data_IF_731213890400
#
_entry.id   IF_731213890400
#
_cell.length_a   1.000
_cell.length_b   1.000
_cell.length_c   1.000
_cell.angle_alpha   90.00
_cell.angle_beta   90.00
_cell.angle_gamma   90.00
#
_symmetry.space_group_name_H-M   'P 1'
#
loop_
_entity.id
_entity.type
_entity.pdbx_description
1 polymer ?
#
# COMPACT_ATOMS: atom_id res chain seq x y z
N UNK A 1 -41.09 -21.13 -44.47
CA UNK A 1 -40.45 -19.87 -43.81
C UNK A 1 -39.81 -20.29 -42.72
N UNK A 2 -38.80 -20.34 -42.33
CA UNK A 2 -37.64 -20.94 -41.40
C UNK A 2 -36.65 -19.31 -41.34
N UNK A 3 -36.90 -19.07 -40.04
CA UNK A 3 -36.13 -17.22 -39.84
C UNK A 3 -34.73 -18.49 -39.27
N UNK A 4 -33.65 -17.80 -39.62
CA UNK A 4 -32.30 -18.22 -39.21
C UNK A 4 -31.78 -16.85 -39.03
N UNK A 5 -31.87 -16.53 -37.37
CA UNK A 5 -31.28 -15.59 -36.55
C UNK A 5 -29.56 -15.67 -36.49
N UNK A 6 -28.89 -14.74 -37.30
CA UNK A 6 -27.97 -15.31 -37.24
C UNK A 6 -27.24 -14.33 -36.06
N UNK A 7 -26.53 -14.82 -35.17
CA UNK A 7 -26.05 -14.38 -33.84
C UNK A 7 -24.38 -13.67 -34.00
N UNK A 8 -24.74 -12.56 -34.01
CA UNK A 8 -23.42 -11.63 -33.90
C UNK A 8 -23.08 -11.88 -32.67
N UNK A 9 -22.24 -12.04 -31.86
CA UNK A 9 -21.29 -11.63 -30.52
C UNK A 9 -19.68 -11.38 -30.93
N UNK A 10 -19.28 -10.46 -31.45
CA UNK A 10 -19.02 -9.44 -30.15
C UNK A 10 -17.60 -10.23 -29.08
N UNK A 11 -16.07 -9.50 -29.58
CA UNK A 11 -15.52 -8.41 -29.42
C UNK A 11 -14.43 -8.28 -28.12
N UNK A 12 -13.38 -8.40 -28.28
CA UNK A 12 -12.53 -7.58 -27.17
C UNK A 12 -11.60 -8.54 -26.45
N UNK A 13 -11.18 -9.75 -27.17
CA UNK A 13 -9.69 -10.44 -26.76
C UNK A 13 -8.41 -9.15 -26.73
N UNK A 14 -8.08 -8.63 -25.53
CA UNK A 14 -6.67 -8.64 -25.59
C UNK A 14 -5.81 -7.39 -25.81
N UNK A 15 -6.33 -6.26 -25.38
CA UNK A 15 -5.58 -4.61 -25.18
C UNK A 15 -5.82 -4.61 -23.77
N UNK A 16 -4.38 -4.98 -22.88
CA UNK A 16 -4.65 -4.42 -21.21
C UNK A 16 -3.28 -5.25 -21.05
N UNK A 17 -2.33 -5.00 -21.27
CA UNK A 17 -1.00 -5.22 -20.12
C UNK A 17 0.00 -4.55 -21.21
N UNK A 18 0.27 -3.73 -21.12
CA UNK A 18 1.30 -2.63 -21.63
C UNK A 18 1.20 -1.47 -20.51
N UNK A 19 1.57 -1.31 -19.67
CA UNK A 19 1.74 -0.30 -18.76
C UNK A 19 3.01 -0.49 -17.82
N UNK A 20 4.24 -0.80 -18.18
CA UNK A 20 5.41 -1.31 -17.73
C UNK A 20 6.13 0.14 -16.32
N UNK A 21 5.44 1.18 -16.19
CA UNK A 21 5.79 1.86 -15.45
C UNK A 21 5.41 2.31 -14.37
N UNK A 22 7.07 2.32 -13.23
CA UNK A 22 7.30 2.60 -11.89
C UNK A 22 6.56 4.04 -12.01
N UNK A 23 6.96 3.85 -10.19
CA UNK A 23 6.29 5.07 -9.80
C UNK A 23 6.83 6.89 -10.02
N UNK A 24 8.16 6.70 -10.44
CA UNK A 24 8.62 7.58 -11.18
C UNK A 24 7.91 8.34 -12.74
N UNK A 25 7.34 7.08 -13.19
CA UNK A 25 6.93 7.33 -14.45
C UNK A 25 5.66 7.25 -14.44
N UNK A 26 4.66 6.60 -13.54
CA UNK A 26 3.35 6.69 -13.70
C UNK A 26 2.86 7.25 -12.72
N UNK A 27 1.72 8.07 -12.29
CA UNK A 27 0.76 8.27 -11.64
C UNK A 27 -0.44 7.72 -11.13
N UNK A 28 -0.36 6.80 -10.33
CA UNK A 28 -1.55 5.50 -9.07
C UNK A 28 -2.95 6.64 -9.46
N UNK A 29 -3.77 6.12 -9.67
CA UNK A 29 -5.18 6.56 -9.79
C UNK A 29 -6.22 6.31 -8.51
N UNK A 30 -5.58 5.02 -7.48
CA UNK A 30 -6.02 4.61 -6.28
C UNK A 30 -4.75 3.98 -5.46
N UNK A 31 -4.96 4.13 -4.12
CA UNK A 31 -4.20 3.37 -3.44
C UNK A 31 -3.60 1.92 -3.79
N UNK A 32 -4.32 0.92 -3.92
CA UNK A 32 -4.24 -0.52 -4.45
C UNK A 32 -3.15 -0.27 -6.25
N UNK A 33 -4.00 0.68 -6.81
CA UNK A 33 -3.05 0.71 -8.31
C UNK A 33 -1.38 1.35 -7.50
N UNK A 34 -1.55 2.14 -6.48
CA UNK A 34 -0.19 1.99 -6.38
C UNK A 34 0.57 1.26 -5.59
N UNK A 35 -0.05 0.31 -5.01
CA UNK A 35 0.69 -1.30 -4.85
C UNK A 35 0.99 -1.86 -5.92
N UNK A 36 0.17 -1.80 -6.52
CA UNK A 36 0.43 -2.58 -8.53
C UNK A 36 1.27 -2.26 -8.56
N UNK A 37 1.73 -1.05 -8.88
CA UNK A 37 2.85 -0.03 -9.33
C UNK A 37 3.96 -0.87 -8.65
N UNK A 38 4.40 -0.39 -7.56
CA UNK A 38 5.03 -0.69 -6.89
C UNK A 38 5.50 -1.88 -6.80
N UNK A 39 4.92 -2.99 -6.47
CA UNK A 39 5.12 -4.53 -6.58
C UNK A 39 5.27 -4.87 -7.51
N UNK A 40 6.06 -4.17 -9.10
CA UNK A 40 6.10 -4.48 -10.44
C UNK A 40 7.70 -4.79 -9.95
N UNK A 41 8.64 -3.67 -9.01
CA UNK A 41 10.27 -4.13 -8.97
C UNK A 41 10.25 -5.28 -8.43
N UNK A 42 10.84 -6.33 -9.01
CA UNK A 42 11.11 -7.69 -8.61
C UNK A 42 11.79 -8.02 -7.24
N UNK A 43 12.50 -7.03 -6.55
CA UNK A 43 12.82 -6.67 -4.97
C UNK A 43 11.83 -6.05 -4.16
N UNK A 44 11.04 -6.41 -4.70
CA UNK A 44 9.73 -5.12 -3.64
C UNK A 44 8.86 -6.12 -2.83
N UNK A 45 9.33 -7.11 -2.06
CA UNK A 45 8.86 -7.90 -0.99
C UNK A 45 7.72 -7.41 -0.38
N UNK A 46 7.54 -5.95 -0.01
CA UNK A 46 6.97 -5.27 0.93
C UNK A 46 5.48 -4.87 0.20
N UNK A 47 5.77 -4.18 -1.20
CA UNK A 47 4.39 -4.04 -1.96
C UNK A 47 4.06 -5.27 -2.58
N UNK A 48 4.70 -6.38 -2.51
CA UNK A 48 3.73 -7.45 -3.05
C UNK A 48 3.38 -8.65 -2.27
N UNK A 49 3.80 -8.29 -0.86
CA UNK A 49 3.02 -9.03 0.43
C UNK A 49 1.65 -8.05 0.86
N UNK A 50 1.07 -6.87 0.03
CA UNK A 50 0.03 -6.49 0.68
C UNK A 50 -1.28 -6.32 -0.48
N UNK A 51 -0.46 -7.23 -1.76
CA UNK A 51 -1.46 -7.32 -2.59
C UNK A 51 -2.43 -8.03 -2.43
N UNK A 52 -2.69 -9.05 -1.80
CA UNK A 52 -3.37 -10.60 -1.48
C UNK A 52 -4.74 -9.95 -0.89
N UNK A 53 -3.91 -8.76 0.55
CA UNK A 53 -4.67 -8.58 1.60
C UNK A 53 -6.06 -7.19 1.05
N UNK A 54 -4.88 -6.53 0.14
CA UNK A 54 -5.45 -5.40 -0.50
C UNK A 54 -6.59 -5.80 -1.41
N UNK A 55 -6.47 -6.64 -2.10
CA UNK A 55 -8.12 -7.55 -3.16
C UNK A 55 -8.81 -8.08 -2.43
N UNK A 56 -8.22 -8.48 -1.34
CA UNK A 56 -9.72 -9.19 -0.74
C UNK A 56 -10.24 -7.91 0.49
N UNK A 57 -9.69 -6.97 0.50
CA UNK A 57 -10.21 -5.96 1.59
C UNK A 57 -11.75 -4.88 1.34
N UNK A 58 -12.99 -5.33 1.19
CA UNK A 58 -13.67 -4.31 0.70
C UNK A 58 -13.84 -2.69 0.80
N UNK A 59 -13.83 -1.87 -0.11
CA UNK A 59 -14.11 -0.28 0.31
C UNK A 59 -12.78 0.27 0.19
N UNK A 60 -12.46 1.92 0.29
CA UNK A 60 -11.66 2.24 0.09
C UNK A 60 -10.54 2.10 1.47
N UNK A 61 -9.16 1.69 0.94
CA UNK A 61 -8.08 1.42 1.70
C UNK A 61 -6.76 2.56 1.94
N UNK A 62 -6.16 2.45 3.10
CA UNK A 62 -4.93 3.31 3.39
C UNK A 62 -3.96 2.27 3.87
N UNK A 63 -3.03 2.44 3.28
CA UNK A 63 -1.59 1.65 3.78
C UNK A 63 -0.56 2.62 3.81
N UNK A 64 0.72 1.84 4.48
CA UNK A 64 2.01 2.28 5.08
C UNK A 64 2.49 1.75 3.91
N UNK A 65 3.49 2.99 3.32
CA UNK A 65 4.75 2.49 2.20
C UNK A 65 5.88 3.34 2.77
N UNK A 66 6.83 2.71 3.29
CA UNK A 66 8.67 3.15 3.69
C UNK A 66 8.40 4.20 2.95
N UNK A 67 9.11 5.43 3.06
CA UNK A 67 9.61 6.72 2.31
C UNK A 67 10.93 6.01 2.14
N UNK A 68 11.69 5.06 2.23
CA UNK A 68 13.20 4.49 1.98
C UNK A 68 13.34 4.09 0.39
N UNK A 69 14.88 3.93 0.02
CA UNK A 69 14.74 3.04 -0.91
C UNK A 69 15.02 1.71 -0.74
N UNK A 70 14.32 0.22 -1.78
CA UNK A 70 14.39 -1.03 -2.25
C UNK A 70 15.03 -1.60 -1.59
N UNK A 71 16.33 -1.16 -1.10
CA UNK A 71 17.15 -1.91 -0.39
C UNK A 71 17.38 -1.64 1.04
N UNK A 72 16.81 -0.55 1.50
CA UNK A 72 16.64 0.30 3.12
C UNK A 72 15.31 -0.77 3.27
N UNK A 73 14.80 -0.50 2.38
CA UNK A 73 13.18 -1.76 2.94
C UNK A 73 12.95 -2.77 3.25
N UNK A 74 14.07 -4.07 2.15
CA UNK A 74 14.16 -5.04 2.57
C UNK A 74 15.09 -5.00 3.93
N UNK A 75 16.18 -4.25 4.07
CA UNK A 75 16.55 -4.27 5.57
C UNK A 75 16.03 -4.36 6.34
N UNK A 76 15.09 -3.20 6.51
CA UNK A 76 14.46 -3.21 7.69
C UNK A 76 13.58 -4.33 7.52
N UNK A 77 12.52 -5.34 6.66
CA UNK A 77 11.98 -6.11 6.49
C UNK A 77 12.96 -7.33 7.34
N UNK A 78 13.97 -7.50 6.83
CA UNK A 78 14.78 -8.51 6.93
C UNK A 78 15.11 -8.29 8.58
N UNK A 79 15.67 -7.34 9.18
CA UNK A 79 15.75 -6.98 10.53
C UNK A 79 14.29 -7.29 11.47
N UNK A 80 13.21 -7.36 10.91
CA UNK A 80 11.75 -7.56 11.91
C UNK A 80 12.14 -8.82 11.69
N UNK A 81 12.29 -9.65 10.62
CA UNK A 81 11.83 -11.21 10.16
C UNK A 81 12.72 -12.00 11.18
N UNK A 82 14.63 -11.55 11.43
CA UNK A 82 15.38 -12.36 12.23
C UNK A 82 15.31 -11.91 13.84
N UNK A 83 14.46 -11.07 14.24
CA UNK A 83 13.94 -11.00 15.60
C UNK A 83 13.11 -12.45 15.97
N UNK A 84 12.48 -12.94 14.90
CA UNK A 84 11.43 -14.39 15.01
C UNK A 84 12.12 -15.27 14.53
N UNK A 85 13.32 -15.63 13.89
CA UNK A 85 14.12 -16.79 13.76
C UNK A 85 13.95 -16.83 12.36
N UNK A 86 13.50 -15.77 11.25
CA UNK A 86 12.76 -16.33 10.49
C UNK A 86 13.86 -15.04 9.44
N UNK A 87 13.58 -15.47 8.20
CA UNK A 87 14.43 -15.00 6.70
C UNK A 87 13.27 -14.97 5.60
N UNK A 88 14.21 -13.50 4.57
CA UNK A 88 12.76 -13.54 3.88
C UNK A 88 12.35 -13.88 2.59
N UNK A 89 13.44 -15.26 2.68
CA UNK A 89 12.71 -16.14 1.94
C UNK A 89 12.21 -16.92 2.37
N UNK A 90 11.90 -17.06 3.44
CA UNK A 90 11.13 -17.47 4.54
C UNK A 90 9.28 -16.68 4.50
N UNK A 91 9.51 -16.08 4.17
CA UNK A 91 8.57 -14.88 4.75
C UNK A 91 8.44 -14.92 3.16
N UNK A 92 8.83 -14.55 1.50
CA UNK A 92 8.58 -14.63 0.45
C UNK A 92 7.50 -16.38 0.20
N UNK A 93 7.88 -17.05 0.96
CA UNK A 93 7.24 -18.19 0.58
C UNK A 93 5.75 -18.91 1.33
N UNK A 94 5.22 -17.82 2.63
CA UNK A 94 4.57 -18.20 3.52
C UNK A 94 3.51 -17.17 2.83
N UNK A 95 2.68 -17.21 2.76
CA UNK A 95 1.10 -16.40 2.46
C UNK A 95 0.63 -15.73 3.52
N UNK A 96 0.45 -16.75 4.32
CA UNK A 96 0.41 -16.35 6.30
C UNK A 96 1.11 -15.46 6.43
N UNK A 97 2.38 -15.25 7.00
CA UNK A 97 3.26 -13.76 7.21
C UNK A 97 2.78 -12.79 6.29
N UNK A 98 3.31 -13.27 4.92
CA UNK A 98 2.54 -11.64 4.10
C UNK A 98 1.31 -11.28 4.29
N UNK A 99 0.32 -12.01 4.64
CA UNK A 99 -0.66 -11.05 5.26
C UNK A 99 -1.01 -10.90 6.20
N UNK A 100 -0.25 -11.70 7.83
CA UNK A 100 0.21 -10.32 8.83
C UNK A 100 0.33 -9.65 8.73
N UNK A 101 1.81 -9.47 7.68
CA UNK A 101 2.79 -8.35 7.52
C UNK A 101 1.53 -7.26 6.97
N UNK A 102 0.66 -7.50 5.89
CA UNK A 102 -0.43 -6.73 5.18
C UNK A 102 -1.40 -5.73 6.16
N UNK A 103 -1.95 -7.40 7.15
CA UNK A 103 -3.12 -6.56 7.96
C UNK A 103 -2.44 -5.98 9.15
N UNK A 104 -1.63 -5.81 9.28
CA UNK A 104 -0.29 -4.91 10.61
C UNK A 104 0.05 -3.57 9.78
N UNK A 105 -0.12 -3.48 8.30
CA UNK A 105 0.42 -2.09 7.59
C UNK A 105 -1.00 -1.66 6.59
N UNK A 106 -1.81 -1.76 6.95
CA UNK A 106 -3.38 -1.48 6.63
C UNK A 106 -4.15 -1.07 7.24
N UNK A 107 -5.36 -0.40 6.46
CA UNK A 107 -6.33 0.41 7.59
C UNK A 107 -7.25 0.14 6.12
N UNK A 108 -8.58 0.30 6.95
CA UNK A 108 -9.88 -0.19 6.14
C UNK A 108 -10.72 0.85 6.19
N UNK A 109 -9.86 2.09 5.65
CA UNK A 109 -10.33 3.32 5.75
C UNK A 109 -9.95 4.20 4.51
N UNK A 110 -10.74 5.34 3.99
CA UNK A 110 -10.28 6.26 2.56
C UNK A 110 -8.88 7.08 3.10
N UNK A 111 -8.91 7.58 4.48
CA UNK A 111 -7.76 8.72 4.57
C UNK A 111 -7.32 8.48 6.37
N UNK A 112 -6.53 8.86 6.68
CA UNK A 112 -6.05 9.33 8.08
C UNK A 112 -6.66 10.25 8.79
N UNK A 113 -7.26 10.44 9.77
CA UNK A 113 -7.77 11.53 10.39
C UNK A 113 -7.37 11.57 11.85
N UNK A 114 -6.72 12.84 12.13
CA UNK A 114 -6.62 12.79 13.95
C UNK A 114 -7.70 12.01 14.67
N UNK A 115 -7.05 11.20 15.18
CA UNK A 115 -7.98 10.22 16.32
C UNK A 115 -7.35 8.91 16.05
N UNK A 116 -8.19 7.96 16.85
CA UNK A 116 -7.56 6.32 16.82
C UNK A 116 -8.00 5.28 15.33
N UNK A 117 -7.32 5.36 14.84
CA UNK A 117 -7.41 3.95 13.95
C UNK A 117 -6.89 2.54 14.04
N UNK A 118 -7.55 1.55 13.46
CA UNK A 118 -6.76 0.53 13.80
C UNK A 118 -6.79 -0.26 12.23
N UNK A 119 -5.37 -0.89 11.90
CA UNK A 119 -5.03 -1.97 11.14
C UNK A 119 -6.23 -2.88 11.23
N UNK A 120 -5.99 -3.78 9.87
CA UNK A 120 -6.71 -5.15 9.74
C UNK A 120 -6.60 -6.04 10.54
N UNK A 121 -5.37 -5.95 11.56
CA UNK A 121 -5.31 -6.88 12.27
C UNK A 121 -6.14 -6.79 13.56
N UNK A 122 -6.22 -5.60 13.53
CA UNK A 122 -7.59 -4.68 14.51
C UNK A 122 -6.50 -3.77 15.94
N UNK A 123 -4.86 -3.67 15.58
CA UNK A 123 -4.16 -3.35 16.57
C UNK A 123 -4.46 -1.87 16.51
N UNK A 124 -5.20 -0.43 17.66
CA UNK A 124 -5.50 0.63 17.74
C UNK A 124 -3.93 1.00 17.19
N UNK A 125 -4.52 2.83 16.66
CA UNK A 125 -3.09 3.39 16.56
C UNK A 125 -3.58 4.85 16.72
N UNK A 126 -3.07 5.61 17.86
CA UNK A 126 -3.28 7.42 17.39
C UNK A 126 -2.88 7.89 16.32
N UNK A 127 -3.57 8.81 15.88
CA UNK A 127 -2.95 9.68 14.86
C UNK A 127 -3.28 11.13 14.61
N UNK A 128 -2.27 11.37 14.55
CA UNK A 128 -2.70 13.17 14.29
C UNK A 128 -2.20 13.84 13.54
N UNK A 129 -3.29 14.26 12.79
CA UNK A 129 -2.60 14.79 11.16
C UNK A 129 -2.57 16.80 11.19
N UNK A 130 -1.98 16.89 10.37
CA UNK A 130 -1.96 18.77 9.91
C UNK A 130 -1.74 18.58 8.58
N UNK A 131 -2.27 19.66 7.95
CA UNK A 131 -1.49 19.91 6.96
C UNK A 131 -0.66 21.38 6.66
N UNK A 132 0.71 20.84 6.12
CA UNK A 132 1.74 21.57 6.20
C UNK A 132 1.80 21.46 5.11
N UNK A 133 3.02 22.80 4.46
CA UNK A 133 3.80 23.20 3.53
C UNK A 133 3.11 24.74 3.05
N UNK A 134 3.91 25.16 2.00
CA UNK A 134 3.80 26.43 1.38
C UNK A 134 2.58 26.25 0.38
N UNK A 135 3.01 24.86 -0.46
CA UNK A 135 1.95 24.20 -1.97
C UNK A 135 0.29 24.68 -1.66
N UNK A 136 0.03 24.62 -3.03
CA UNK A 136 -1.48 24.15 -2.74
C UNK A 136 -1.60 22.87 -3.81
N UNK A 137 -2.50 22.36 -3.73
CA UNK A 137 -2.65 21.63 -1.78
C UNK A 137 -1.51 21.62 -0.96
N UNK A 138 -2.16 21.65 -0.13
CA UNK A 138 -1.06 21.56 1.48
C UNK A 138 -0.53 19.76 1.03
N UNK A 139 0.36 19.71 1.67
CA UNK A 139 0.60 18.38 2.57
C UNK A 139 0.07 18.30 3.47
N UNK A 140 -0.89 16.66 3.39
CA UNK A 140 -1.41 16.55 4.92
C UNK A 140 0.00 14.99 5.28
N UNK A 141 0.47 15.59 6.61
CA UNK A 141 1.54 14.86 7.53
C UNK A 141 0.60 14.70 8.54
N UNK A 142 1.21 12.70 8.56
CA UNK A 142 0.18 12.31 10.20
C UNK A 142 1.42 12.34 11.27
N UNK A 143 1.75 12.11 12.16
CA UNK A 143 1.84 11.13 13.21
C UNK A 143 0.93 9.74 13.55
N UNK A 144 1.34 8.80 13.40
CA UNK A 144 1.06 7.41 13.11
C UNK A 144 1.38 6.69 14.25
N UNK A 145 1.19 6.50 15.41
CA UNK A 145 2.10 6.05 16.68
C UNK A 145 3.31 6.22 16.32
N UNK A 146 4.42 5.54 16.69
CA UNK A 146 5.50 6.28 16.37
C UNK A 146 6.48 6.57 15.12
N UNK A 147 5.26 6.48 13.83
CA UNK A 147 5.75 6.77 12.52
C UNK A 147 4.63 8.07 12.02
N UNK A 148 5.86 8.88 11.41
CA UNK A 148 5.50 10.11 10.51
C UNK A 148 5.17 9.54 8.83
N UNK A 149 4.13 10.51 8.85
CA UNK A 149 4.08 10.09 7.14
C UNK A 149 3.68 10.98 6.35
N UNK A 150 3.60 11.22 4.95
CA UNK A 150 3.23 11.99 3.99
C UNK A 150 2.09 11.43 3.51
N UNK A 151 0.68 11.85 3.16
CA UNK A 151 0.10 11.29 2.00
C UNK A 151 0.12 11.80 0.43
N UNK A 152 0.94 10.53 -0.45
CA UNK A 152 0.96 10.69 -1.15
C UNK A 152 0.13 11.14 -2.40
N UNK A 153 -1.57 10.56 -1.89
CA UNK A 153 -2.36 10.47 -3.06
C UNK A 153 -3.55 11.24 -2.43
N UNK A 154 -3.12 12.23 -1.55
CA UNK A 154 -3.71 13.39 -0.93
C UNK A 154 -4.73 14.61 -2.30
N UNK A 155 -4.18 14.29 -3.64
CA UNK A 155 -4.80 15.39 -4.61
C UNK A 155 -6.07 13.99 -5.16
N UNK A 156 -5.93 13.04 -4.95
CA UNK A 156 -6.95 12.00 -5.34
C UNK A 156 -8.70 12.56 -4.76
N UNK A 157 -9.67 12.51 -5.30
CA UNK A 157 -10.69 11.97 -4.83
C UNK A 157 -10.67 11.36 -3.64
N UNK A 158 -11.93 11.75 -2.53
CA UNK A 158 -12.50 10.69 -1.88
C UNK A 158 -12.98 9.56 -2.49
N UNK A 159 -12.75 8.33 -2.01
CA UNK A 159 -12.84 6.90 -2.07
C UNK A 159 -11.52 6.23 -2.90
N UNK A 160 -10.60 7.15 -3.35
CA UNK A 160 -9.77 6.17 -4.21
C UNK A 160 -8.36 6.04 -3.01
N UNK A 161 -8.91 5.90 -1.51
CA UNK A 161 -7.80 5.37 -0.60
C UNK A 161 -6.30 6.63 -0.32
N UNK A 162 -5.89 5.88 0.37
CA UNK A 162 -4.64 6.73 0.49
C UNK A 162 -3.36 5.87 0.71
N UNK A 163 -2.08 7.04 0.38
CA UNK A 163 -0.76 6.25 0.77
C UNK A 163 0.28 6.86 1.42
N UNK A 164 0.13 6.70 2.99
CA UNK A 164 1.16 7.28 3.68
C UNK A 164 2.39 6.74 3.35
N UNK A 165 3.44 7.53 3.08
CA UNK A 165 4.61 7.51 2.78
C UNK A 165 5.45 7.67 3.58
N UNK A 166 5.86 6.69 4.96
CA UNK A 166 6.51 7.02 6.17
C UNK A 166 7.70 6.87 6.30
N UNK A 167 8.25 7.45 8.10
CA UNK A 167 9.48 7.35 7.78
C UNK A 167 9.39 6.99 9.93
N UNK A 168 10.36 6.04 10.25
CA UNK A 168 10.53 6.66 11.84
C UNK A 168 10.46 7.43 12.32
N UNK A 169 10.49 7.73 13.56
CA UNK A 169 11.21 8.84 14.62
C UNK A 169 12.56 9.15 14.45
N UNK A 170 13.62 7.59 14.14
CA UNK A 170 14.97 7.87 13.86
C UNK A 170 15.42 6.53 12.66
N UNK A 171 16.67 7.09 12.09
CA UNK A 171 17.02 6.02 11.20
C UNK A 171 17.27 4.45 11.63
N UNK A 172 17.23 4.38 12.77
CA UNK A 172 16.86 2.65 13.52
C UNK A 172 15.65 2.25 13.43
N UNK A 173 14.77 3.09 13.81
CA UNK A 173 13.46 2.72 13.72
C UNK A 173 12.86 2.17 12.27
N UNK A 174 11.52 1.26 12.48
CA UNK A 174 11.05 0.42 11.63
C UNK A 174 10.03 1.63 10.91
N UNK A 175 10.32 1.94 9.80
CA UNK A 175 9.20 2.35 8.76
C UNK A 175 7.96 2.35 8.09
N UNK A 176 7.13 1.10 9.78
CA UNK A 176 6.14 0.32 9.41
C UNK A 176 6.11 -0.19 10.63
N UNK A 177 4.58 -0.81 10.85
CA UNK A 177 4.56 -1.72 11.86
C UNK A 177 4.78 -3.27 11.72
N UNK A 178 5.41 -3.66 12.42
CA UNK A 178 5.56 -5.21 12.73
C UNK A 178 4.61 -5.82 12.77
N UNK A 179 4.54 -7.13 12.81
CA UNK A 179 3.69 -8.27 12.69
C UNK A 179 3.39 -9.27 13.18
#
# INVERSE_FOLDING_TARGET
MTRMWLGSLLLAAGLCACDPQGLDLYSPVNARDYARSCARSQVDDYCQALLPTLAATAGPVTFLMPNDGDTEITAHLARVLSTRGLTTEAFRRDPALQAAFARANIFATDRLTTGVHRTLDGVPHDVQCRLAGSGTPQDQICQIGPLSGVNRLQHLPAGSGSVYATTGASRTDLPFFPF
#
